data_IF_590932728043
#
_entry.id   IF_590932728043
#
_cell.length_a   1.000
_cell.length_b   1.000
_cell.length_c   1.000
_cell.angle_alpha   90.00
_cell.angle_beta   90.00
_cell.angle_gamma   90.00
#
_symmetry.space_group_name_H-M   'P 1'
#
loop_
_entity.id
_entity.type
_entity.pdbx_description
1 polymer ?
#
# COMPACT_ATOMS: atom_id res chain seq x y z
N UNK A 1 -4.71 18.78 -42.26
CA UNK A 1 -4.21 17.55 -41.58
C UNK A 1 -2.98 17.94 -41.01
N UNK A 2 -2.77 17.18 -39.78
CA UNK A 2 -1.31 17.97 -39.06
C UNK A 2 -0.10 16.98 -39.87
N UNK A 3 0.65 16.67 -40.68
CA UNK A 3 1.33 15.97 -41.48
C UNK A 3 2.65 15.55 -41.04
N UNK A 4 2.81 16.32 -39.78
CA UNK A 4 4.19 16.74 -38.90
C UNK A 4 4.09 17.16 -37.61
N UNK A 5 4.73 16.24 -36.66
CA UNK A 5 5.00 16.12 -34.96
C UNK A 5 6.27 16.74 -35.02
N UNK A 6 6.11 17.72 -34.29
CA UNK A 6 7.27 18.64 -33.76
C UNK A 6 8.32 18.40 -32.72
N UNK A 7 7.75 18.01 -31.92
CA UNK A 7 8.23 17.18 -30.55
C UNK A 7 7.19 16.77 -29.73
N UNK A 8 7.30 16.03 -28.27
CA UNK A 8 6.53 15.26 -27.60
C UNK A 8 7.34 15.91 -26.41
N UNK A 9 6.05 15.94 -25.56
CA UNK A 9 6.25 16.34 -24.45
C UNK A 9 5.46 14.98 -23.52
N UNK A 10 6.28 14.23 -22.59
CA UNK A 10 5.55 13.15 -21.93
C UNK A 10 5.67 13.89 -19.93
N UNK A 11 4.50 13.53 -19.88
CA UNK A 11 3.82 14.19 -18.64
C UNK A 11 3.01 12.98 -18.02
N UNK A 12 3.36 12.91 -16.80
CA UNK A 12 2.85 12.12 -15.26
C UNK A 12 1.80 12.52 -14.30
N UNK A 13 0.61 11.86 -14.01
CA UNK A 13 0.11 12.64 -13.17
C UNK A 13 1.01 14.04 -11.80
N UNK A 14 0.44 15.13 -12.07
CA UNK A 14 0.54 16.16 -11.26
C UNK A 14 -0.20 16.85 -10.21
N UNK A 15 0.32 17.62 -9.01
CA UNK A 15 -0.52 17.75 -8.29
C UNK A 15 -1.42 18.93 -9.03
N UNK A 16 -2.61 18.85 -9.01
CA UNK A 16 -3.29 20.04 -9.81
C UNK A 16 -3.38 21.08 -9.02
N UNK A 17 -3.52 21.27 -7.73
CA UNK A 17 -3.27 21.99 -7.13
C UNK A 17 -3.15 22.26 -5.24
N UNK A 18 -2.63 23.38 -4.84
CA UNK A 18 -1.84 23.06 -3.62
C UNK A 18 -2.94 22.75 -2.51
N UNK A 19 -3.95 22.51 -2.58
CA UNK A 19 -4.88 21.66 -1.33
C UNK A 19 -4.81 20.53 -2.08
N UNK A 20 -4.64 20.10 -3.24
CA UNK A 20 -5.03 18.43 -3.62
C UNK A 20 -3.45 17.46 -2.96
N UNK A 21 -3.83 16.10 -2.93
CA UNK A 21 -2.97 15.19 -2.22
C UNK A 21 -1.74 15.26 -3.30
N UNK A 22 -0.70 15.00 -2.66
CA UNK A 22 0.22 14.70 -3.58
C UNK A 22 0.09 13.10 -5.00
N UNK A 23 1.09 13.57 -5.52
CA UNK A 23 0.05 12.21 -6.76
C UNK A 23 1.39 11.22 -6.93
N UNK A 24 1.66 10.68 -7.98
CA UNK A 24 2.69 9.33 -7.35
C UNK A 24 4.22 9.92 -7.66
N UNK A 25 4.81 9.35 -6.50
CA UNK A 25 6.10 10.39 -6.82
C UNK A 25 7.00 8.91 -7.78
N UNK A 26 7.56 10.58 -8.30
CA UNK A 26 8.87 10.10 -9.12
C UNK A 26 9.61 8.86 -9.26
N UNK A 27 10.14 7.82 -8.10
CA UNK A 27 10.54 6.94 -8.08
C UNK A 27 9.70 5.99 -8.80
N UNK A 28 8.84 5.92 -8.87
CA UNK A 28 7.60 4.93 -8.84
C UNK A 28 7.39 5.30 -10.59
N UNK A 29 7.67 6.01 -10.98
CA UNK A 29 6.76 6.66 -12.36
C UNK A 29 7.97 6.09 -13.70
N UNK A 30 9.00 6.31 -12.65
CA UNK A 30 10.46 6.18 -13.35
C UNK A 30 10.80 4.66 -14.24
N UNK A 31 10.12 3.52 -13.71
CA UNK A 31 9.29 2.13 -14.91
C UNK A 31 8.75 2.37 -15.96
N UNK A 32 7.74 3.31 -16.00
CA UNK A 32 6.87 3.65 -16.95
C UNK A 32 7.38 4.64 -17.96
N UNK A 33 7.90 6.02 -17.35
CA UNK A 33 9.00 6.78 -18.13
C UNK A 33 9.97 5.83 -19.17
N UNK A 34 10.67 5.37 -18.32
CA UNK A 34 11.53 4.35 -19.72
C UNK A 34 10.81 3.68 -20.69
N UNK A 35 9.84 2.91 -20.11
CA UNK A 35 9.46 2.34 -21.46
C UNK A 35 8.57 3.03 -22.23
N UNK A 36 7.96 4.41 -21.73
CA UNK A 36 7.50 5.37 -22.90
C UNK A 36 8.89 5.92 -23.77
N UNK A 37 9.38 6.47 -23.43
CA UNK A 37 10.38 6.92 -23.58
C UNK A 37 11.38 5.95 -24.43
N UNK A 38 11.69 4.73 -24.61
CA UNK A 38 12.11 4.16 -25.32
C UNK A 38 11.20 3.54 -26.43
N UNK A 39 9.91 3.74 -26.38
CA UNK A 39 8.95 3.65 -27.37
C UNK A 39 8.93 4.26 -28.55
N UNK A 40 9.04 5.61 -28.53
CA UNK A 40 8.82 6.81 -28.90
C UNK A 40 10.10 6.75 -29.59
N UNK A 41 11.23 6.69 -29.33
CA UNK A 41 12.97 6.43 -29.85
C UNK A 41 12.62 5.69 -30.78
N UNK A 42 11.92 4.24 -30.53
CA UNK A 42 12.25 3.01 -31.38
C UNK A 42 11.17 2.79 -32.31
N UNK A 43 9.68 4.15 -32.06
CA UNK A 43 8.41 4.37 -33.03
C UNK A 43 7.62 3.13 -32.61
N UNK A 44 7.71 1.94 -32.11
CA UNK A 44 6.73 1.19 -31.49
C UNK A 44 7.10 0.22 -30.28
N UNK A 45 6.39 0.35 -29.34
CA UNK A 45 6.35 -1.19 -28.30
C UNK A 45 6.04 -2.16 -28.96
N UNK A 46 7.72 -2.82 -28.79
CA UNK A 46 8.21 -4.20 -28.70
C UNK A 46 8.78 -4.86 -27.88
N UNK A 47 8.90 -6.10 -27.84
CA UNK A 47 9.76 -6.90 -27.15
C UNK A 47 11.12 -6.57 -26.86
N UNK A 48 11.66 -6.47 -27.49
CA UNK A 48 13.29 -5.04 -27.29
C UNK A 48 13.05 -4.22 -26.91
N UNK A 49 12.13 -3.70 -26.88
CA UNK A 49 11.56 -2.18 -26.03
C UNK A 49 11.83 -2.45 -24.37
N UNK A 50 10.94 -3.25 -24.30
CA UNK A 50 10.65 -4.02 -22.83
C UNK A 50 11.97 -4.52 -21.90
N UNK A 51 12.79 -4.89 -22.90
CA UNK A 51 13.65 -6.02 -22.34
C UNK A 51 15.01 -5.23 -22.20
N UNK A 52 14.82 -3.85 -23.20
CA UNK A 52 16.12 -3.10 -23.11
C UNK A 52 15.87 -1.99 -21.47
N UNK A 53 14.17 -1.48 -21.28
CA UNK A 53 13.85 -0.97 -20.42
C UNK A 53 14.16 -1.70 -19.25
N UNK A 54 13.78 -3.25 -19.23
CA UNK A 54 14.10 -4.12 -17.57
C UNK A 54 15.12 -3.76 -17.09
N UNK A 55 16.48 -4.21 -18.16
CA UNK A 55 17.49 -4.20 -17.83
C UNK A 55 18.22 -3.20 -17.61
N UNK A 56 17.88 -2.05 -18.29
CA UNK A 56 18.52 -0.35 -17.68
C UNK A 56 17.90 0.00 -16.58
N UNK A 57 16.90 -0.19 -16.13
CA UNK A 57 16.92 -0.07 -14.66
C UNK A 57 16.97 -1.33 -13.74
N UNK A 58 17.93 -1.65 -14.41
CA UNK A 58 17.83 -3.42 -13.44
C UNK A 58 16.88 -3.72 -12.96
N UNK A 59 15.68 -4.47 -13.02
CA UNK A 59 15.29 -5.78 -12.93
C UNK A 59 15.36 -6.84 -12.87
N UNK A 60 15.86 -7.71 -12.23
CA UNK A 60 16.41 -9.50 -12.38
C UNK A 60 15.24 -10.17 -13.37
N UNK A 61 13.81 -9.65 -13.64
CA UNK A 61 12.85 -10.00 -14.33
C UNK A 61 12.54 -9.16 -15.12
N UNK A 62 11.43 -9.45 -16.58
CA UNK A 62 11.17 -8.41 -17.09
C UNK A 62 10.09 -7.61 -16.37
N UNK A 63 10.10 -6.00 -16.43
CA UNK A 63 9.04 -5.34 -16.39
C UNK A 63 7.58 -5.64 -15.94
N UNK A 64 6.84 -5.82 -14.73
CA UNK A 64 5.72 -6.13 -14.99
C UNK A 64 4.60 -4.54 -15.67
N UNK A 65 4.21 -5.15 -16.58
CA UNK A 65 2.98 -4.05 -17.25
C UNK A 65 2.02 -4.15 -16.87
N UNK A 66 1.66 -5.06 -16.62
CA UNK A 66 0.16 -5.49 -15.62
C UNK A 66 0.36 -4.88 -14.56
N UNK A 67 0.59 -4.37 -13.32
CA UNK A 67 0.12 -4.14 -12.04
C UNK A 67 -0.91 -4.37 -11.37
N UNK A 68 -1.72 -5.16 -11.74
CA UNK A 68 -3.08 -5.21 -11.23
C UNK A 68 -3.70 -6.23 -11.89
N UNK A 69 -4.63 -7.17 -11.35
CA UNK A 69 -5.48 -6.85 -9.90
C UNK A 69 -4.08 -7.20 -8.45
N UNK A 70 -3.95 -6.99 -7.97
CA UNK A 70 -3.01 -7.05 -6.87
C UNK A 70 -3.94 -7.95 -5.86
N UNK A 71 -3.18 -9.04 -4.73
CA UNK A 71 -1.82 -8.33 -4.56
C UNK A 71 -0.95 -9.11 -6.09
N UNK A 72 0.02 -9.72 -6.02
CA UNK A 72 1.22 -9.91 -6.59
C UNK A 72 2.49 -10.26 -6.00
N UNK A 73 3.27 -11.48 -6.56
CA UNK A 73 4.73 -11.70 -6.50
C UNK A 73 5.62 -10.57 -6.18
N UNK A 74 6.40 -9.66 -5.76
CA UNK A 74 7.04 -8.34 -5.45
C UNK A 74 8.29 -9.06 -5.91
N UNK A 75 9.01 -8.99 -7.16
CA UNK A 75 10.77 -9.18 -6.64
C UNK A 75 11.89 -8.49 -5.86
N UNK A 76 13.02 -9.11 -5.94
CA UNK A 76 13.65 -7.55 -5.54
C UNK A 76 13.70 -6.55 -6.04
N UNK A 77 14.50 -5.17 -5.10
CA UNK A 77 14.38 -4.06 -5.20
C UNK A 77 14.79 -4.08 -7.01
N UNK A 78 14.82 -3.12 -8.25
CA UNK A 78 15.55 -2.91 -8.84
C UNK A 78 16.69 -2.08 -8.99
N UNK A 79 17.57 -1.81 -9.61
CA UNK A 79 18.83 -1.06 -9.33
C UNK A 79 18.71 0.45 -9.42
N UNK A 80 17.90 1.11 -10.06
CA UNK A 80 17.96 2.29 -10.28
C UNK A 80 17.74 3.24 -8.84
N UNK A 81 17.86 4.65 -8.48
CA UNK A 81 17.98 5.42 -8.13
C UNK A 81 16.21 5.77 -7.16
N UNK A 82 15.91 5.15 -5.90
CA UNK A 82 14.42 4.91 -5.54
C UNK A 82 13.87 3.62 -6.13
N UNK A 83 14.54 2.27 -6.40
CA UNK A 83 14.17 1.19 -6.46
C UNK A 83 13.63 0.38 -5.41
N UNK A 84 14.19 0.52 -4.01
CA UNK A 84 13.53 0.63 -2.84
C UNK A 84 12.27 1.43 -2.92
N UNK A 85 11.91 2.25 -2.91
CA UNK A 85 10.88 3.17 -3.06
C UNK A 85 9.98 2.16 -4.09
N UNK A 86 10.51 1.93 -4.94
CA UNK A 86 8.99 1.43 -6.28
C UNK A 86 8.77 0.35 -5.35
N UNK A 87 9.60 -1.29 -4.86
CA UNK A 87 9.30 -2.08 -4.45
C UNK A 87 8.33 -2.08 -3.26
N UNK A 88 8.72 -1.08 -2.29
CA UNK A 88 7.89 -1.08 -1.47
C UNK A 88 6.30 -0.24 -1.27
N UNK A 89 6.56 0.03 -2.15
CA UNK A 89 5.30 0.73 -2.93
C UNK A 89 4.24 -0.51 -3.57
N UNK A 90 4.85 -1.38 -4.47
CA UNK A 90 4.42 -2.42 -4.48
C UNK A 90 3.61 -3.58 -3.74
N UNK A 91 5.32 -3.58 -2.73
CA UNK A 91 4.25 -4.02 -1.48
C UNK A 91 3.30 -3.88 -0.63
N UNK A 92 3.07 -2.49 -0.41
CA UNK A 92 2.06 -1.66 0.49
C UNK A 92 0.84 -1.95 -0.79
N UNK A 93 0.83 -1.97 -1.90
CA UNK A 93 -0.50 -2.35 -2.86
C UNK A 93 -0.87 -3.59 -2.52
N UNK A 94 0.00 -4.77 -2.60
CA UNK A 94 -0.21 -6.15 -1.75
C UNK A 94 -1.39 -5.93 -0.82
N UNK A 95 -0.03 -5.23 0.43
CA UNK A 95 -0.91 -4.87 1.76
C UNK A 95 -2.54 -4.35 1.98
N UNK A 96 -2.63 -3.33 1.12
CA UNK A 96 -3.73 -2.55 1.44
C UNK A 96 -4.95 -2.92 0.44
N UNK A 97 -4.55 -4.05 -0.68
CA UNK A 97 -5.75 -5.32 -0.96
C UNK A 97 -5.89 -6.21 -0.15
N UNK A 98 -4.79 -6.74 0.42
CA UNK A 98 -5.53 -7.36 1.52
C UNK A 98 -6.14 -6.98 2.74
N UNK A 99 -5.89 -5.47 2.94
CA UNK A 99 -6.91 -4.60 4.02
C UNK A 99 -8.20 -4.75 3.77
N UNK A 100 -8.58 -4.29 2.03
CA UNK A 100 -9.49 -4.16 1.94
C UNK A 100 -10.61 -5.72 2.41
N UNK A 101 -9.94 -6.70 1.49
CA UNK A 101 -10.22 -7.97 2.14
C UNK A 101 -9.94 -8.25 3.35
N UNK A 102 -9.84 -7.86 3.98
CA UNK A 102 -9.64 -8.60 5.73
C UNK A 102 -11.16 -7.38 6.61
N UNK A 103 -10.99 -6.08 5.84
CA UNK A 103 -12.10 -5.27 6.50
C UNK A 103 -13.73 -5.27 5.90
N UNK A 104 -14.09 -6.57 4.49
CA UNK A 104 -14.80 -6.85 4.38
C UNK A 104 -15.39 -8.29 4.42
N UNK A 105 -14.36 -8.81 5.87
CA UNK A 105 -14.87 -10.01 6.25
C UNK A 105 -16.02 -9.90 7.36
N UNK A 106 -16.76 -11.01 6.69
CA UNK A 106 -18.06 -11.24 7.47
C UNK A 106 -18.30 -10.96 9.37
N UNK A 107 -17.28 -11.56 10.19
CA UNK A 107 -17.25 -11.59 11.00
C UNK A 107 -16.77 -10.11 11.36
N UNK A 108 -15.85 -9.90 10.78
CA UNK A 108 -15.38 -7.79 11.22
C UNK A 108 -17.09 -7.47 10.88
N UNK A 109 -18.01 -7.71 9.73
CA UNK A 109 -19.23 -6.15 9.76
C UNK A 109 -19.71 -6.75 10.78
N UNK A 110 -20.49 -7.73 10.60
CA UNK A 110 -21.65 -8.29 10.89
C UNK A 110 -21.45 -8.90 12.78
N UNK A 111 -20.50 -9.24 12.83
CA UNK A 111 -19.87 -9.65 14.61
C UNK A 111 -19.03 -8.92 15.41
N UNK A 112 -18.11 -7.54 14.96
CA UNK A 112 -17.01 -7.00 15.95
C UNK A 112 -17.77 -5.45 15.36
N UNK A 113 -19.04 -5.19 14.83
CA UNK A 113 -19.38 -3.45 14.85
C UNK A 113 -18.90 -3.08 16.06
N UNK A 114 -18.68 -1.57 15.99
CA UNK A 114 -18.41 -0.85 16.89
C UNK A 114 -19.77 -0.55 18.25
N UNK A 115 -20.69 -0.84 17.43
CA UNK A 115 -22.10 -1.11 18.36
C UNK A 115 -21.75 -2.39 19.59
N UNK A 116 -21.49 -3.87 18.87
CA UNK A 116 -20.85 -4.70 19.77
C UNK A 116 -20.03 -4.90 20.61
N UNK A 117 -19.19 -3.73 19.85
CA UNK A 117 -17.86 -3.74 21.09
C UNK A 117 -18.15 -2.78 22.11
N UNK A 118 -18.70 -1.48 22.39
CA UNK A 118 -19.43 -0.76 22.93
C UNK A 118 -19.80 -1.50 23.96
N UNK A 119 -20.97 -2.84 23.82
CA UNK A 119 -21.93 -3.38 24.63
C UNK A 119 -21.22 -4.25 25.24
N UNK A 120 -19.72 -4.72 24.87
CA UNK A 120 -19.62 -5.94 25.42
C UNK A 120 -20.15 -7.12 24.65
N UNK A 121 -20.58 -7.49 23.55
CA UNK A 121 -21.73 -8.19 23.06
C UNK A 121 -21.07 -9.09 22.13
N UNK A 122 -19.56 -9.38 22.14
CA UNK A 122 -18.80 -10.10 21.25
C UNK A 122 -18.45 -11.39 21.30
N UNK A 123 -18.97 -12.30 20.40
CA UNK A 123 -18.71 -13.54 20.18
C UNK A 123 -16.82 -13.66 20.18
N UNK A 124 -16.10 -14.11 20.90
CA UNK A 124 -14.52 -14.64 20.34
C UNK A 124 -14.42 -15.61 19.59
N UNK A 125 -15.04 -16.52 19.35
CA UNK A 125 -15.23 -16.91 17.52
C UNK A 125 -15.33 -16.41 16.41
N UNK A 126 -15.96 -15.28 16.11
CA UNK A 126 -15.46 -14.57 15.49
C UNK A 126 -14.21 -14.00 15.37
N UNK A 127 -13.71 -13.88 16.81
CA UNK A 127 -12.40 -12.98 16.68
C UNK A 127 -11.37 -13.55 15.88
N UNK A 128 -11.43 -15.00 16.23
CA UNK A 128 -10.40 -15.93 15.81
C UNK A 128 -10.13 -15.87 14.52
N UNK A 129 -11.73 -15.46 13.72
CA UNK A 129 -11.65 -16.05 12.20
C UNK A 129 -10.55 -14.88 11.25
N UNK A 130 -10.67 -13.99 12.18
CA UNK A 130 -9.87 -12.15 11.53
C UNK A 130 -8.62 -11.97 12.18
N UNK A 131 -8.54 -12.08 13.21
CA UNK A 131 -7.52 -11.36 14.37
C UNK A 131 -6.15 -11.88 14.05
N UNK A 132 -5.92 -13.53 13.52
CA UNK A 132 -4.29 -13.84 12.73
C UNK A 132 -3.91 -13.17 12.02
N UNK A 133 -4.88 -12.58 10.87
CA UNK A 133 -4.71 -12.29 9.44
C UNK A 133 -4.32 -11.02 9.82
N UNK A 134 -5.12 -9.82 10.94
CA UNK A 134 -5.41 -8.69 11.05
C UNK A 134 -3.72 -8.41 11.47
N UNK A 135 -3.32 -9.16 12.44
CA UNK A 135 -1.98 -8.91 12.75
C UNK A 135 -0.56 -9.37 12.10
N UNK A 136 -0.20 -10.22 11.12
CA UNK A 136 0.32 -10.30 10.36
C UNK A 136 0.21 -9.14 9.64
N UNK A 137 -0.93 -8.21 8.85
CA UNK A 137 -0.95 -7.76 7.88
C UNK A 137 -0.28 -6.30 8.66
N UNK A 138 -1.04 -5.67 10.03
CA UNK A 138 -0.47 -5.10 10.47
C UNK A 138 1.14 -4.91 10.78
N UNK A 139 1.56 -5.60 10.92
CA UNK A 139 3.42 -6.05 11.08
C UNK A 139 4.08 -5.68 9.70
N UNK A 140 3.02 -6.11 8.27
CA UNK A 140 3.72 -5.91 7.57
C UNK A 140 3.65 -4.66 7.11
N UNK A 141 2.21 -3.68 7.46
CA UNK A 141 2.42 -2.50 7.04
C UNK A 141 3.07 -1.41 7.79
N UNK A 142 3.56 -2.27 8.86
CA UNK A 142 4.30 -1.28 10.30
C UNK A 142 5.71 -1.09 9.62
N UNK A 143 6.56 -2.36 9.08
CA UNK A 143 7.75 -2.55 8.33
C UNK A 143 7.77 -1.79 7.51
N UNK A 144 6.73 -1.99 5.98
CA UNK A 144 6.75 -1.48 5.02
C UNK A 144 6.85 0.18 5.51
N UNK A 145 6.09 0.70 6.20
CA UNK A 145 5.84 1.72 6.69
C UNK A 145 7.54 2.69 7.24
N UNK A 146 8.06 2.15 8.06
CA UNK A 146 9.36 2.32 8.65
C UNK A 146 10.15 2.13 7.37
N UNK A 147 10.41 1.10 6.46
CA UNK A 147 10.92 1.12 4.82
C UNK A 147 11.35 1.99 4.36
N UNK A 148 9.89 2.67 3.71
CA UNK A 148 9.06 3.71 3.10
C UNK A 148 10.02 4.84 3.24
N UNK A 149 9.82 5.41 4.91
CA UNK A 149 10.21 6.68 5.57
C UNK A 149 11.23 7.08 5.37
N UNK A 150 12.41 5.56 5.88
CA UNK A 150 13.80 5.24 5.56
C UNK A 150 14.23 6.06 4.30
N UNK A 151 13.42 5.59 3.40
CA UNK A 151 14.09 5.86 1.90
C UNK A 151 13.49 7.16 1.17
N UNK A 152 12.24 7.30 1.79
CA UNK A 152 11.66 8.65 0.89
C UNK A 152 12.94 9.63 1.43
N UNK A 153 13.01 10.07 3.02
CA UNK A 153 13.89 10.88 3.65
C UNK A 153 15.48 11.47 2.48
N UNK A 154 15.45 10.01 1.75
CA UNK A 154 17.19 10.35 1.37
C UNK A 154 16.74 11.03 0.26
N UNK A 155 15.90 11.17 -0.30
CA UNK A 155 15.73 11.82 -1.83
C UNK A 155 14.75 13.11 -1.83
N UNK A 156 13.69 13.02 -0.31
CA UNK A 156 12.39 14.03 -0.41
C UNK A 156 12.38 14.87 0.86
N UNK A 157 11.79 16.39 0.93
CA UNK A 157 11.76 17.11 2.15
C UNK A 157 10.99 16.11 3.47
N UNK A 158 11.55 16.63 4.17
CA UNK A 158 10.77 15.75 5.19
C UNK A 158 8.97 15.89 5.25
N UNK A 159 8.80 17.49 4.80
CA UNK A 159 7.37 17.64 4.99
C UNK A 159 6.46 16.66 3.52
N UNK A 160 6.92 16.62 2.57
CA UNK A 160 6.72 15.48 1.68
C UNK A 160 6.78 14.18 2.31
N UNK A 161 7.79 14.13 2.62
CA UNK A 161 7.07 12.78 3.22
C UNK A 161 6.26 12.21 4.22
N UNK A 162 6.49 13.57 5.11
CA UNK A 162 5.13 13.41 6.12
C UNK A 162 3.53 13.02 5.65
N UNK A 163 3.03 14.14 4.50
CA UNK A 163 2.27 14.03 3.36
C UNK A 163 1.80 12.36 2.91
N UNK A 164 2.79 12.12 2.27
CA UNK A 164 3.07 10.93 2.00
C UNK A 164 2.35 9.96 2.43
N UNK A 165 3.11 9.60 3.63
CA UNK A 165 3.16 8.56 4.86
C UNK A 165 1.70 9.12 5.28
N UNK A 166 0.94 10.14 5.82
CA UNK A 166 -0.35 10.87 6.35
C UNK A 166 -1.59 10.51 5.34
N UNK A 167 -0.96 10.28 4.26
CA UNK A 167 -2.55 10.51 3.20
C UNK A 167 -2.54 8.82 2.63
N UNK A 168 -1.30 8.22 2.59
CA UNK A 168 -1.48 6.35 1.46
C UNK A 168 -1.05 5.48 2.60
N UNK A 169 -0.75 5.54 3.93
CA UNK A 169 -0.13 4.46 5.05
C UNK A 169 -1.17 4.87 6.14
N UNK A 170 -0.71 5.46 7.09
CA UNK A 170 -1.73 5.70 8.66
C UNK A 170 -2.94 5.64 8.71
N UNK A 171 -3.89 6.08 7.63
CA UNK A 171 -5.32 5.70 7.67
C UNK A 171 -5.30 4.34 7.87
N UNK A 172 -4.54 3.40 7.26
CA UNK A 172 -4.65 2.01 7.27
C UNK A 172 -4.22 1.42 8.42
N UNK A 173 -2.72 1.80 8.98
CA UNK A 173 -2.39 1.57 10.00
C UNK A 173 -3.05 2.06 11.58
N UNK A 174 -3.56 2.97 11.52
CA UNK A 174 -4.73 3.39 12.76
C UNK A 174 -5.55 2.96 12.84
N UNK A 175 -6.74 2.21 11.86
CA UNK A 175 -7.67 1.38 11.75
C UNK A 175 -7.42 -0.18 11.83
N UNK A 176 -6.14 -0.69 11.53
CA UNK A 176 -5.73 -1.93 11.71
C UNK A 176 -5.46 -1.85 13.49
N UNK A 177 -5.10 -0.94 13.88
CA UNK A 177 -4.19 -0.99 15.29
C UNK A 177 -5.43 -1.11 15.95
N UNK A 178 -6.72 0.30 16.06
CA UNK A 178 -7.56 0.19 16.46
C UNK A 178 -8.40 -1.63 16.36
N UNK A 179 -8.52 -2.14 15.51
CA UNK A 179 -9.39 -3.31 15.09
C UNK A 179 -8.81 -4.75 16.47
N UNK A 180 -7.07 -4.27 15.98
CA UNK A 180 -6.69 -5.58 16.89
C UNK A 180 -6.49 -5.28 18.57
N UNK A 181 -6.52 -3.93 18.51
CA UNK A 181 -6.75 -3.66 20.15
C UNK A 181 -7.99 -3.72 20.58
N UNK A 182 -9.42 -3.43 19.94
CA UNK A 182 -10.55 -3.92 20.46
C UNK A 182 -10.48 -4.94 20.37
N UNK A 183 -9.78 -6.18 19.42
CA UNK A 183 -9.98 -7.88 19.73
C UNK A 183 -9.79 -8.45 20.43
N UNK A 184 -8.37 -7.99 21.63
CA UNK A 184 -7.58 -7.66 22.18
C UNK A 184 -8.26 -7.62 23.58
N UNK A 185 -8.79 -6.73 23.78
CA UNK A 185 -9.85 -6.43 24.91
C UNK A 185 -11.32 -6.88 24.98
N UNK A 186 -11.81 -7.07 24.08
CA UNK A 186 -12.42 -8.03 24.12
C UNK A 186 -12.68 -9.90 24.23
N UNK A 187 -11.28 -10.49 24.01
CA UNK A 187 -10.76 -11.19 24.37
C UNK A 187 -10.88 -11.35 26.06
N UNK A 188 -9.96 -10.32 26.14
CA UNK A 188 -9.54 -10.55 27.85
C UNK A 188 -11.03 -10.18 28.60
N UNK A 189 -11.84 -8.86 28.05
CA UNK A 189 -12.91 -9.66 28.74
C UNK A 189 -13.96 -10.35 29.20
N UNK A 190 -13.76 -11.47 28.01
CA UNK A 190 -14.64 -12.61 27.84
C UNK A 190 -14.29 -13.78 28.56
N UNK A 191 -12.58 -13.67 28.69
CA UNK A 191 -11.98 -14.44 29.47
C UNK A 191 -12.07 -14.21 31.17
N UNK A 192 -12.61 -12.99 31.41
CA UNK A 192 -12.51 -12.98 33.16
C UNK A 192 -13.53 -13.34 33.56
N UNK A 193 -13.53 -13.92 34.65
CA UNK A 193 -14.88 -14.44 35.58
C UNK A 193 -16.06 -13.34 35.64
N UNK A 194 -17.16 -13.68 34.98
CA UNK A 194 -18.94 -13.24 35.56
C UNK A 194 -18.89 -11.92 36.71
N UNK A 195 -17.79 -12.12 38.08
CA UNK A 195 -17.75 -11.30 39.08
C UNK A 195 -17.17 -10.22 38.82
N UNK A 196 -16.25 -10.50 37.96
CA UNK A 196 -15.63 -8.96 37.07
C UNK A 196 -16.11 -8.26 36.16
N UNK A 197 -16.80 -8.59 35.09
CA UNK A 197 -17.47 -8.25 34.08
C UNK A 197 -18.69 -7.55 34.48
N UNK A 198 -19.62 -7.56 35.75
CA UNK A 198 -20.16 -6.77 36.23
C UNK A 198 -20.12 -5.44 37.08
N UNK A 199 -18.85 -5.31 37.73
CA UNK A 199 -18.27 -4.21 38.23
C UNK A 199 -17.54 -3.14 36.85
N UNK A 200 -17.72 -3.49 35.64
CA UNK A 200 -17.13 -2.59 34.52
C UNK A 200 -18.21 -1.60 33.68
N UNK A 201 -19.06 -1.81 34.07
CA UNK A 201 -20.61 -1.25 33.39
C UNK A 201 -21.01 -0.20 33.84
#
# INVERSE_FOLDING_TARGET
>A
MFNKVLGIAITGWQRFDHYTVLCELFPVALPTLAVCLLTIINGDFNENVHKTASNLLGFEKLLEIDTFPRPQPVGPPPLFPGGNIHNSCLQLGNCITEYHILMHHPSIEGAFSSYQIMHNRVNTLHIDQFLPRARILLMNIEAINVQLEGELNKIFYPTTVEEFLAVNINPFLEKLRKLVKDADLQIIFHSAPEEMQLNSN
#
